data_IF_201220245905
#
_entry.id   IF_201220245905
#
_cell.length_a   1.000
_cell.length_b   1.000
_cell.length_c   1.000
_cell.angle_alpha   90.00
_cell.angle_beta   90.00
_cell.angle_gamma   90.00
#
_symmetry.space_group_name_H-M   'P 1'
#
loop_
_entity.id
_entity.type
_entity.pdbx_description
1 polymer ?
#
# COMPACT_ATOMS: atom_id res chain seq x y z
N UNK A 1 0.52 16.66 -11.98
CA UNK A 1 0.71 17.96 -12.17
C UNK A 1 2.23 17.79 -11.69
N UNK A 2 2.85 18.26 -10.96
CA UNK A 2 4.27 19.03 -10.63
C UNK A 2 5.63 16.80 -11.25
N UNK A 3 5.00 16.23 -10.95
CA UNK A 3 5.83 14.75 -11.96
C UNK A 3 5.73 14.96 -13.12
N UNK A 4 4.50 15.58 -13.71
CA UNK A 4 4.40 15.20 -15.23
C UNK A 4 5.07 16.62 -16.00
N UNK A 5 4.87 17.54 -15.38
CA UNK A 5 6.15 18.89 -15.86
C UNK A 5 7.65 18.20 -15.69
N UNK A 6 7.84 17.79 -14.55
CA UNK A 6 9.36 17.29 -14.29
C UNK A 6 9.44 16.29 -15.47
N UNK A 7 9.06 15.23 -15.32
CA UNK A 7 9.22 13.71 -16.96
C UNK A 7 9.01 14.44 -18.30
N UNK A 8 8.40 15.85 -18.17
CA UNK A 8 8.26 16.19 -19.30
C UNK A 8 9.38 17.25 -19.68
N UNK A 9 9.85 17.59 -18.80
CA UNK A 9 11.53 18.90 -18.70
C UNK A 9 12.34 17.20 -19.24
N UNK A 10 12.87 16.82 -18.20
CA UNK A 10 13.14 15.70 -18.73
C UNK A 10 13.32 14.78 -19.98
N UNK A 11 11.85 15.09 -20.78
CA UNK A 11 12.02 14.28 -22.16
C UNK A 11 12.47 14.88 -23.16
N UNK A 12 12.73 16.45 -22.88
CA UNK A 12 13.12 17.22 -23.87
C UNK A 12 14.34 17.56 -23.68
N UNK A 13 14.79 17.04 -22.66
CA UNK A 13 16.55 16.35 -22.75
C UNK A 13 17.10 15.33 -23.52
N UNK A 14 16.40 14.32 -23.92
CA UNK A 14 16.32 12.93 -24.30
C UNK A 14 16.40 11.93 -23.39
N UNK A 15 16.00 12.24 -21.86
CA UNK A 15 16.51 11.50 -20.76
C UNK A 15 14.73 11.29 -20.13
N UNK A 16 14.26 9.69 -20.85
CA UNK A 16 13.20 9.19 -20.58
C UNK A 16 12.96 8.14 -19.53
N UNK A 17 12.27 8.91 -18.72
CA UNK A 17 12.07 7.96 -17.40
C UNK A 17 9.95 7.81 -17.38
N UNK A 18 10.70 5.74 -17.23
CA UNK A 18 9.38 5.07 -17.30
C UNK A 18 8.70 5.10 -15.82
N UNK A 19 7.68 6.09 -15.68
CA UNK A 19 6.67 6.35 -14.79
C UNK A 19 5.60 6.66 -14.93
N UNK A 20 4.49 5.70 -15.76
CA UNK A 20 3.42 6.43 -16.12
C UNK A 20 2.25 5.96 -14.76
N UNK A 21 1.25 6.47 -14.90
CA UNK A 21 -0.05 6.40 -13.89
C UNK A 21 -0.74 4.79 -14.05
N UNK A 22 -0.07 4.04 -14.54
CA UNK A 22 -0.03 2.34 -14.57
C UNK A 22 0.34 2.03 -13.99
N UNK A 23 2.39 2.20 -13.65
CA UNK A 23 3.21 2.00 -13.22
C UNK A 23 2.61 2.20 -11.68
N UNK A 24 2.56 3.76 -11.11
CA UNK A 24 2.19 4.32 -10.17
C UNK A 24 1.31 3.36 -9.00
N UNK A 25 -0.45 2.85 -9.88
CA UNK A 25 -1.26 2.19 -9.48
C UNK A 25 -0.50 0.68 -9.07
N UNK A 26 0.14 -0.20 -10.09
CA UNK A 26 0.81 -1.21 -10.35
C UNK A 26 1.63 -0.98 -9.13
N UNK A 27 2.37 -0.67 -8.98
CA UNK A 27 3.65 -0.68 -7.71
C UNK A 27 2.73 0.05 -6.46
N UNK A 28 1.98 0.88 -6.63
CA UNK A 28 1.32 0.51 -5.40
C UNK A 28 0.56 -0.56 -4.78
N UNK A 29 -0.45 -1.04 -5.54
CA UNK A 29 -1.06 -2.74 -5.79
C UNK A 29 -0.25 -3.13 -4.82
N UNK A 30 0.81 -3.92 -5.39
CA UNK A 30 1.72 -4.58 -5.09
C UNK A 30 2.14 -4.50 -3.95
N UNK A 31 2.64 -3.23 -3.59
CA UNK A 31 3.30 -2.77 -2.40
C UNK A 31 2.16 -3.06 -1.19
N UNK A 32 1.08 -2.76 -1.11
CA UNK A 32 -0.06 -2.75 -0.41
C UNK A 32 -0.45 -4.11 -0.05
N UNK A 33 0.10 -5.13 -1.08
CA UNK A 33 -0.34 -6.46 -1.27
C UNK A 33 1.08 -7.58 -0.27
N UNK A 34 1.87 -6.91 -0.10
CA UNK A 34 2.93 -7.12 -0.20
C UNK A 34 3.00 -7.50 2.04
N UNK A 35 3.13 -8.69 2.23
CA UNK A 35 3.06 -9.40 3.59
C UNK A 35 3.97 -8.50 3.99
N UNK A 36 5.27 -8.83 4.39
CA UNK A 36 6.54 -8.18 4.82
C UNK A 36 6.05 -6.74 5.11
N UNK A 37 5.68 -6.08 3.84
CA UNK A 37 5.10 -4.37 4.04
C UNK A 37 4.50 -4.36 4.91
N UNK A 38 3.28 -4.98 4.91
CA UNK A 38 2.15 -4.80 5.60
C UNK A 38 2.34 -4.99 7.23
N UNK A 39 2.92 -6.22 7.21
CA UNK A 39 3.66 -6.75 8.98
C UNK A 39 4.78 -5.54 9.23
N UNK A 40 5.19 -4.62 8.83
CA UNK A 40 6.79 -3.62 9.01
C UNK A 40 5.43 -2.44 9.50
N UNK A 41 4.30 -2.41 8.58
CA UNK A 41 3.78 -0.98 9.13
C UNK A 41 2.89 -1.51 10.53
N UNK A 42 2.21 -2.85 10.39
CA UNK A 42 1.09 -3.16 11.43
C UNK A 42 1.84 -2.95 13.07
N UNK A 43 3.30 -3.83 13.04
CA UNK A 43 3.97 -4.14 14.43
C UNK A 43 4.44 -2.64 15.16
N UNK A 44 4.56 -1.12 14.19
CA UNK A 44 5.15 -0.46 14.60
C UNK A 44 3.76 0.60 14.52
N UNK A 45 2.41 0.34 14.69
CA UNK A 45 1.17 1.30 15.06
C UNK A 45 0.85 1.34 16.68
N UNK A 46 0.27 2.61 16.85
CA UNK A 46 -0.06 2.15 18.36
C UNK A 46 -1.17 1.14 18.95
N UNK A 47 -1.92 0.96 18.02
CA UNK A 47 -3.01 -0.30 17.57
C UNK A 47 -2.18 -1.46 18.37
N UNK A 48 -1.27 -2.00 17.19
CA UNK A 48 -0.74 -3.19 17.94
C UNK A 48 -0.30 -3.48 18.81
N UNK A 49 1.13 -2.40 19.17
CA UNK A 49 1.63 -1.92 20.39
C UNK A 49 0.42 -1.77 21.91
N UNK A 50 -1.14 -1.80 21.34
CA UNK A 50 -2.16 -1.67 22.70
C UNK A 50 -2.45 -3.16 22.32
N UNK A 51 -2.69 -3.73 21.67
CA UNK A 51 -3.04 -5.33 21.39
C UNK A 51 -2.06 -6.17 22.57
N UNK A 52 -0.67 -6.10 22.28
CA UNK A 52 0.84 -6.22 23.19
C UNK A 52 0.40 -6.25 25.07
N UNK A 53 0.03 -4.88 24.65
CA UNK A 53 0.03 -4.85 26.42
C UNK A 53 -1.19 -4.95 27.01
N UNK A 54 -2.27 -5.63 26.27
CA UNK A 54 -3.66 -6.39 26.57
C UNK A 54 -3.72 -8.12 26.62
N UNK A 55 -2.42 -8.01 26.00
CA UNK A 55 -2.48 -10.03 25.89
C UNK A 55 -0.66 -9.93 26.39
N UNK A 56 -0.04 -10.03 27.24
CA UNK A 56 1.49 -10.35 27.47
C UNK A 56 1.88 -11.72 27.37
N UNK A 57 1.26 -12.32 26.89
CA UNK A 57 1.67 -13.76 26.77
C UNK A 57 2.42 -14.38 25.79
N UNK A 58 3.87 -14.41 25.73
CA UNK A 58 4.74 -15.35 24.27
C UNK A 58 4.86 -15.05 23.14
N UNK A 59 6.41 -15.16 22.86
CA UNK A 59 6.68 -14.60 21.19
C UNK A 59 5.77 -15.67 19.66
N UNK A 60 4.85 -16.84 20.68
CA UNK A 60 4.38 -17.44 19.61
C UNK A 60 2.82 -16.85 19.29
N UNK A 61 2.23 -16.28 20.58
CA UNK A 61 0.84 -15.29 20.66
C UNK A 61 0.89 -14.44 19.76
N UNK A 62 2.85 -13.36 19.68
CA UNK A 62 2.91 -12.27 18.60
C UNK A 62 2.70 -12.63 17.40
N UNK A 63 3.28 -13.57 17.32
CA UNK A 63 3.50 -13.91 15.46
C UNK A 63 2.50 -14.82 14.67
N UNK A 64 1.57 -15.01 15.98
CA UNK A 64 0.20 -15.88 15.23
C UNK A 64 -0.70 -14.69 14.95
N UNK A 65 -0.70 -13.40 15.44
CA UNK A 65 -1.48 -12.15 15.85
C UNK A 65 -0.95 -11.67 14.95
N UNK A 66 0.47 -10.89 14.37
CA UNK A 66 0.57 -10.51 13.10
C UNK A 66 0.28 -11.39 11.72
N UNK A 67 0.54 -13.02 11.78
CA UNK A 67 -0.25 -13.74 10.69
C UNK A 67 -1.48 -13.67 10.64
N UNK A 68 -2.79 -12.87 11.29
CA UNK A 68 -3.76 -13.20 11.55
C UNK A 68 -4.56 -12.36 11.01
N UNK A 69 -3.85 -10.59 11.43
CA UNK A 69 -4.18 -9.29 10.62
C UNK A 69 -3.75 -9.39 9.89
N UNK A 70 -2.13 -9.65 9.34
CA UNK A 70 -2.01 -9.37 7.84
C UNK A 70 -3.11 -10.15 6.86
N UNK A 71 -2.87 -11.57 7.32
CA UNK A 71 -4.12 -12.47 5.55
C UNK A 71 -5.07 -11.86 6.25
N UNK A 72 -5.96 -11.58 7.45
CA UNK A 72 -7.36 -11.64 7.44
C UNK A 72 -7.74 -10.38 7.25
N UNK A 73 -7.33 -9.48 7.81
CA UNK A 73 -7.61 -8.25 8.20
C UNK A 73 -7.61 -7.08 7.23
N UNK A 74 -6.60 -7.08 6.20
CA UNK A 74 -6.42 -6.40 4.95
C UNK A 74 -6.48 -6.89 3.42
N UNK A 75 -7.52 -6.14 2.69
CA UNK A 75 -7.41 -6.43 1.34
C UNK A 75 -7.52 -5.59 0.50
N UNK A 76 -7.14 -6.12 -0.79
CA UNK A 76 -7.59 -5.06 -1.98
C UNK A 76 -8.11 -5.91 -3.25
N UNK A 77 -8.90 -5.37 -3.64
CA UNK A 77 -10.02 -6.23 -4.87
C UNK A 77 -10.24 -5.13 -6.00
N UNK A 78 -10.11 -5.86 -7.12
CA UNK A 78 -10.38 -5.22 -8.05
C UNK A 78 -12.21 -5.53 -8.49
N UNK A 79 -13.16 -4.88 -8.02
CA UNK A 79 -14.04 -5.42 -8.47
C UNK A 79 -14.35 -5.45 -10.20
N UNK A 80 -13.69 -5.59 -10.51
CA UNK A 80 -14.08 -6.07 -12.26
C UNK A 80 -13.29 -7.08 -12.47
N UNK A 81 -12.77 -7.83 -11.35
CA UNK A 81 -12.46 -8.88 -11.96
C UNK A 81 -12.96 -10.18 -12.72
N UNK A 82 -13.89 -9.85 -12.43
CA UNK A 82 -15.22 -11.59 -12.24
C UNK A 82 -16.47 -10.87 -13.02
N UNK A 83 -16.19 -9.60 -13.73
CA UNK A 83 -17.43 -8.84 -14.87
C UNK A 83 -16.16 -9.08 -16.50
N UNK A 84 -17.39 -9.72 -17.04
CA UNK A 84 -17.10 -10.04 -18.54
C UNK A 84 -16.69 -8.31 -19.14
N UNK A 85 -15.53 -8.66 -20.34
CA UNK A 85 -15.13 -7.14 -21.35
C UNK A 85 -15.98 -7.04 -21.41
N UNK A 86 -15.67 -5.66 -21.06
CA UNK A 86 -17.23 -4.61 -21.91
C UNK A 86 -16.13 -3.09 -21.11
N UNK A 87 -15.48 -2.87 -22.45
CA UNK A 87 -14.66 -1.17 -22.69
C UNK A 87 -14.57 -0.53 -21.60
N UNK A 88 -13.26 -0.07 -21.59
CA UNK A 88 -12.59 1.09 -20.70
C UNK A 88 -13.19 1.62 -19.38
N UNK A 89 -13.54 -0.10 -18.40
CA UNK A 89 -13.75 0.73 -17.34
C UNK A 89 -12.36 1.00 -16.33
N UNK A 90 -12.77 2.30 -15.48
CA UNK A 90 -11.07 2.49 -14.92
C UNK A 90 -10.41 1.67 -14.32
N UNK A 91 -9.25 1.26 -13.91
CA UNK A 91 -8.69 0.81 -13.11
C UNK A 91 -8.91 1.40 -11.63
N UNK A 92 -9.10 0.08 -11.08
CA UNK A 92 -9.03 0.78 -9.70
C UNK A 92 -8.86 -0.67 -8.74
N UNK A 93 -8.80 -0.31 -7.10
CA UNK A 93 -9.07 -1.46 -6.46
C UNK A 93 -9.75 -0.58 -5.11
N UNK A 94 -10.39 -1.57 -4.22
CA UNK A 94 -11.43 -1.45 -3.60
C UNK A 94 -10.41 -1.54 -2.21
N UNK A 95 -9.92 -1.09 -1.43
CA UNK A 95 -8.76 -1.34 -0.03
C UNK A 95 -9.79 -1.22 1.38
N UNK A 96 -9.83 -2.22 1.69
CA UNK A 96 -9.63 -2.63 3.51
C UNK A 96 -9.32 -2.58 4.27
N UNK A 97 -9.53 -2.50 5.52
CA UNK A 97 -8.85 -2.69 6.95
C UNK A 97 -9.60 -3.23 8.15
N UNK A 98 -9.82 -3.96 8.36
CA UNK A 98 -10.71 -4.10 9.73
C UNK A 98 -9.99 -4.25 11.27
N UNK A 99 -10.26 -3.71 12.11
CA UNK A 99 -10.05 -3.97 13.31
C UNK A 99 -11.27 -3.70 14.60
N UNK A 100 -10.64 -3.99 15.85
CA UNK A 100 -12.03 -3.64 17.21
C UNK A 100 -12.68 -2.60 17.29
N UNK A 101 -12.37 -1.35 16.63
CA UNK A 101 -13.21 -0.51 16.45
C UNK A 101 -13.03 -0.07 14.88
N UNK A 102 -14.74 1.24 14.50
CA UNK A 102 -14.10 1.89 13.55
C UNK A 102 -13.47 2.90 13.15
N UNK A 103 -12.79 3.45 14.42
CA UNK A 103 -12.08 4.75 14.44
C UNK A 103 -10.49 3.63 13.83
N UNK A 104 -10.25 2.95 14.73
CA UNK A 104 -9.06 2.01 14.51
C UNK A 104 -8.95 1.16 12.91
N UNK A 105 -9.98 0.84 12.15
CA UNK A 105 -9.74 0.22 11.10
C UNK A 105 -9.72 1.59 10.01
N UNK A 106 -10.41 2.81 10.28
CA UNK A 106 -10.01 4.04 9.42
C UNK A 106 -8.71 3.89 9.33
N UNK A 107 -8.15 4.36 11.08
CA UNK A 107 -6.82 5.05 10.77
C UNK A 107 -5.78 4.33 10.49
N UNK A 108 -5.87 2.89 11.04
CA UNK A 108 -5.33 1.88 9.95
C UNK A 108 -5.66 2.01 8.74
N UNK A 109 -6.45 1.74 8.08
CA UNK A 109 -6.22 1.84 6.75
C UNK A 109 -5.79 2.92 5.86
N UNK A 110 -5.93 4.71 6.33
CA UNK A 110 -5.49 5.42 6.16
C UNK A 110 -3.51 5.57 6.15
N UNK A 111 -3.41 5.29 7.43
CA UNK A 111 -1.88 5.03 7.39
C UNK A 111 -1.41 3.85 6.87
N UNK A 112 -1.85 2.78 6.69
CA UNK A 112 -1.16 1.90 5.41
C UNK A 112 -1.16 2.50 4.40
N UNK A 113 -2.04 3.30 3.69
CA UNK A 113 -2.14 3.95 2.68
C UNK A 113 -1.11 5.16 2.22
N UNK A 114 -0.78 5.62 3.43
CA UNK A 114 0.56 6.59 3.71
C UNK A 114 1.75 5.89 3.28
N UNK A 115 1.96 4.84 4.17
CA UNK A 115 2.86 4.06 4.40
C UNK A 115 3.62 3.56 3.07
N UNK A 116 2.67 2.86 2.30
CA UNK A 116 2.74 2.82 1.26
C UNK A 116 3.34 4.08 -0.07
N UNK A 117 2.51 4.95 0.56
CA UNK A 117 2.90 6.16 -0.73
C UNK A 117 4.24 6.55 -0.48
N UNK A 118 4.86 6.35 0.93
CA UNK A 118 6.14 6.96 1.03
C UNK A 118 6.95 6.09 0.04
N UNK A 119 7.09 4.46 0.15
CA UNK A 119 7.53 3.77 -0.65
C UNK A 119 7.67 4.11 -2.30
N UNK A 120 6.47 4.35 -2.63
CA UNK A 120 5.80 4.36 -4.35
C UNK A 120 7.02 5.84 -4.11
N UNK A 121 6.71 6.87 -3.46
CA UNK A 121 7.77 7.71 -3.78
C UNK A 121 8.88 7.76 -3.85
N UNK A 122 9.66 6.92 -2.94
CA UNK A 122 11.04 6.70 -2.66
C UNK A 122 11.74 6.00 -3.83
N UNK A 123 10.63 5.02 -4.57
CA UNK A 123 11.00 4.19 -6.01
C UNK A 123 10.66 5.54 -7.26
N UNK A 124 9.88 5.86 -7.00
CA UNK A 124 9.93 6.98 -8.48
C UNK A 124 10.84 8.05 -8.35
N UNK A 125 11.48 8.61 -7.07
CA UNK A 125 12.61 9.12 -6.70
C UNK A 125 13.86 8.66 -7.43
N UNK A 126 14.32 7.54 -7.23
CA UNK A 126 15.44 6.39 -7.47
C UNK A 126 15.33 6.45 -9.13
N UNK A 127 14.19 6.07 -9.59
CA UNK A 127 14.07 5.94 -11.05
C UNK A 127 14.13 7.18 -11.73
N UNK A 128 13.90 8.52 -11.66
CA UNK A 128 14.53 9.73 -11.52
C UNK A 128 15.93 10.08 -11.74
N UNK A 129 16.62 9.79 -10.19
CA UNK A 129 17.25 9.69 -10.41
C UNK A 129 19.09 8.88 -10.77
N UNK A 130 18.41 8.09 -11.45
CA UNK A 130 18.86 6.66 -12.26
C UNK A 130 18.98 6.96 -14.25
N UNK A 131 17.98 7.99 -14.42
CA UNK A 131 17.54 8.00 -15.48
C UNK A 131 18.41 9.42 -16.46
#
# INVERSE_FOLDING_TARGET
>A
QVLDELITNLTVLDIKVDVSANYLLSTFKQNFDSQDLREQYLVNTNYFKSLMKNNPEGGLDKRALIERIVNENISSVNPLKDKVEGENEYRYYKLSYSASTPTDARDLLQGSINYINTIVNADVFRKIQRA
#
